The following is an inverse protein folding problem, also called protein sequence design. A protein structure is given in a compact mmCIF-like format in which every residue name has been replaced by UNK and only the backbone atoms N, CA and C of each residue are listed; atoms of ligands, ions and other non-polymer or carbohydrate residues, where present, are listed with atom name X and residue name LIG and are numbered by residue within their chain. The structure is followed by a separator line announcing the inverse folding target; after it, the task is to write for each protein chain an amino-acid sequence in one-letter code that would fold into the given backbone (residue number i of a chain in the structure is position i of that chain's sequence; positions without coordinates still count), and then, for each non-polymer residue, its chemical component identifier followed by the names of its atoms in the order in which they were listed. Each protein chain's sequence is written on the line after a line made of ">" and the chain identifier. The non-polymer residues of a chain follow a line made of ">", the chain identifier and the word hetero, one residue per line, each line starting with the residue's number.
data_IF_264406155026
#
_entry.id   IF_264406155026
#
_cell.length_a   1.000
_cell.length_b   1.000
_cell.length_c   1.000
_cell.angle_alpha   90.00
_cell.angle_beta   90.00
_cell.angle_gamma   90.00
#
_symmetry.space_group_name_H-M   'P 1'
#
loop_
_entity.id
_entity.type
_entity.pdbx_description
1 polymer ?
#
# COMPACT_ATOMS: atom_id res chain seq x y z
N UNK A 1 2.95 -7.03 13.98
CA UNK A 1 2.07 -7.08 13.42
C UNK A 1 1.80 -7.03 11.96
N UNK A 2 1.85 -7.60 11.26
CA UNK A 2 2.14 -7.98 9.50
C UNK A 2 1.04 -8.14 9.37
N UNK A 3 0.10 -9.64 10.06
CA UNK A 3 -1.35 -9.63 9.10
C UNK A 3 -2.64 -9.11 8.79
N UNK A 4 -2.54 -7.72 9.20
CA UNK A 4 -3.55 -6.74 8.92
C UNK A 4 -3.36 -5.77 7.79
N UNK A 5 -2.54 -5.88 7.13
CA UNK A 5 -1.93 -5.12 5.95
C UNK A 5 -2.86 -5.53 4.56
N UNK A 6 -3.35 -6.89 4.32
CA UNK A 6 -3.79 -7.67 3.54
C UNK A 6 -5.81 -6.68 3.35
N UNK A 7 -6.21 -7.15 5.04
CA UNK A 7 -7.60 -6.69 4.63
C UNK A 7 -7.36 -4.88 4.73
N UNK A 8 -7.11 -4.41 5.49
CA UNK A 8 -6.27 -2.92 5.24
C UNK A 8 -6.58 -2.46 3.62
N UNK A 9 -5.88 -3.25 2.93
CA UNK A 9 -5.83 -2.71 1.42
C UNK A 9 -7.21 -2.93 0.59
N UNK A 10 -7.77 -4.10 1.55
CA UNK A 10 -9.19 -4.21 0.64
C UNK A 10 -10.03 -3.17 0.90
N UNK A 11 -9.72 -2.66 2.63
CA UNK A 11 -10.88 -1.95 2.87
C UNK A 11 -10.51 -0.55 1.89
N UNK A 12 -9.02 -0.18 1.94
CA UNK A 12 -8.68 1.18 1.00
C UNK A 12 -9.22 0.79 -0.40
N UNK A 13 -8.87 -0.09 -0.99
CA UNK A 13 -9.61 -0.41 -2.67
C UNK A 13 -10.71 -0.26 -2.57
N UNK A 14 -11.64 -0.83 -2.11
CA UNK A 14 -13.01 -0.37 -1.48
C UNK A 14 -13.51 0.77 -1.43
N UNK A 15 -12.95 1.79 -0.96
CA UNK A 15 -13.53 3.25 -0.09
C UNK A 15 -12.98 3.70 -2.16
N UNK A 16 -11.73 3.63 -2.14
CA UNK A 16 -11.22 4.22 -3.30
C UNK A 16 -12.10 4.02 -4.70
N UNK A 17 -12.72 2.40 -4.96
CA UNK A 17 -13.56 2.81 -6.21
C UNK A 17 -14.86 3.10 -5.85
N UNK A 18 -15.40 2.71 -4.63
CA UNK A 18 -16.72 3.69 -4.48
C UNK A 18 -16.29 5.00 -4.63
N UNK A 19 -15.84 5.77 -4.37
CA UNK A 19 -15.22 7.22 -3.83
C UNK A 19 -15.24 7.53 -5.76
N UNK A 20 -14.47 7.10 -6.69
CA UNK A 20 -13.83 6.92 -8.09
C UNK A 20 -15.60 6.84 -8.64
N UNK A 21 -16.63 5.83 -8.27
CA UNK A 21 -17.99 6.30 -9.41
C UNK A 21 -18.91 6.87 -8.50
N UNK A 22 -18.86 7.38 -7.17
CA UNK A 22 -19.96 8.37 -6.70
C UNK A 22 -19.80 9.52 -7.64
N UNK A 23 -21.03 10.17 -7.71
CA UNK A 23 -21.28 11.45 -8.70
C UNK A 23 -20.49 12.66 -7.73
N UNK A 24 -20.65 12.93 -6.74
CA UNK A 24 -19.83 13.52 -5.44
C UNK A 24 -18.54 13.00 -5.35
N UNK A 25 -17.58 13.26 -6.18
CA UNK A 25 -16.18 13.23 -5.88
C UNK A 25 -15.36 13.74 -4.50
N UNK A 26 -15.13 13.44 -3.74
CA UNK A 26 -14.79 14.16 -2.78
C UNK A 26 -12.68 13.59 -2.55
N UNK A 27 -12.38 14.80 -3.22
CA UNK A 27 -10.84 14.45 -3.81
C UNK A 27 -10.13 14.79 -2.47
N UNK A 28 -10.10 15.08 -1.41
CA UNK A 28 -9.63 14.57 -0.03
C UNK A 28 -9.89 13.41 0.38
N UNK A 29 -11.13 12.76 0.13
CA UNK A 29 -11.52 11.22 0.62
C UNK A 29 -10.16 10.46 -0.54
N UNK A 30 -9.76 10.26 -1.94
CA UNK A 30 -9.51 10.20 -2.79
C UNK A 30 -7.97 10.34 -2.57
N UNK A 31 -7.40 11.66 -2.20
CA UNK A 31 -5.90 11.82 -1.62
C UNK A 31 -5.85 10.93 -0.27
N UNK A 32 -6.58 10.42 0.65
CA UNK A 32 -6.05 10.03 1.19
C UNK A 32 -6.11 8.37 1.08
N UNK A 33 -6.98 7.76 0.49
CA UNK A 33 -7.27 6.19 -0.46
C UNK A 33 -6.14 5.91 -0.89
N UNK A 34 -5.11 7.06 -2.09
CA UNK A 34 -4.09 6.88 -2.09
C UNK A 34 -2.71 6.71 -1.75
N UNK A 35 -2.83 7.86 -0.57
CA UNK A 35 -1.65 7.78 0.62
C UNK A 35 -1.56 6.27 1.39
N UNK A 36 -2.71 6.12 1.53
CA UNK A 36 -3.13 4.40 2.49
C UNK A 36 -2.18 3.23 1.54
N UNK A 37 -3.15 3.46 0.55
CA UNK A 37 -2.63 2.37 -0.96
C UNK A 37 -0.91 2.36 -1.15
N UNK A 38 -0.65 3.80 -1.02
CA UNK A 38 0.78 3.68 -1.10
C UNK A 38 1.85 3.28 0.23
N UNK A 39 1.43 3.19 1.52
CA UNK A 39 2.04 3.05 2.21
C UNK A 39 1.45 1.09 2.58
N UNK A 40 0.57 0.92 2.26
CA UNK A 40 0.32 -0.53 2.11
C UNK A 40 0.92 -1.28 0.82
N UNK A 41 1.40 -0.84 -0.52
CA UNK A 41 2.00 -1.07 -1.14
C UNK A 41 3.36 -0.83 -1.19
N UNK A 42 4.18 -0.04 -0.25
CA UNK A 42 5.56 0.47 0.53
C UNK A 42 5.30 -1.20 1.34
N UNK A 43 4.61 -1.53 2.13
CA UNK A 43 4.78 -2.51 3.17
C UNK A 43 5.56 -3.99 2.55
N UNK A 44 4.18 -4.17 1.32
CA UNK A 44 3.97 -5.66 0.98
C UNK A 44 5.04 -5.61 -0.16
N UNK A 45 5.66 -4.71 -0.88
CA UNK A 45 6.98 -5.06 -1.39
C UNK A 45 8.20 -4.86 -0.63
N UNK A 46 8.12 -4.27 0.62
CA UNK A 46 9.27 -4.59 1.19
C UNK A 46 9.21 -6.53 1.21
N UNK A 47 8.70 -7.07 1.30
CA UNK A 47 8.09 -8.31 1.34
C UNK A 47 8.71 -9.62 0.19
N UNK A 48 8.76 -8.60 -1.16
CA UNK A 48 9.40 -8.80 -1.84
C UNK A 48 10.95 -8.67 -1.67
N UNK A 49 11.80 -9.81 -1.38
CA UNK A 49 13.48 -9.19 -1.19
C UNK A 49 13.92 -8.06 -2.28
N UNK A 50 13.48 -6.93 -2.63
CA UNK A 50 14.76 -6.51 -3.13
C UNK A 50 16.10 -6.81 -3.20
N UNK A 51 16.29 -7.14 -4.48
CA UNK A 51 17.71 -7.60 -4.93
C UNK A 51 19.07 -7.15 -4.93
N UNK A 52 18.87 -6.61 -3.24
CA UNK A 52 20.31 -5.36 -2.80
C UNK A 52 19.97 -5.84 -1.04
N UNK A 53 19.68 -7.12 -0.58
CA UNK A 53 19.61 -7.50 0.66
C UNK A 53 20.66 -8.19 1.12
N UNK A 54 21.82 -8.82 0.05
CA UNK A 54 22.69 -9.62 -0.39
C UNK A 54 23.83 -8.47 -0.07
N UNK A 55 24.64 -7.60 0.53
CA UNK A 55 25.54 -7.05 -0.06
C UNK A 55 26.10 -6.10 1.33
N UNK A 56 25.68 -6.71 2.72
CA UNK A 56 26.61 -6.16 3.79
C UNK A 56 27.29 -7.49 4.33
N UNK A 57 27.27 -9.04 4.47
CA UNK A 57 28.35 -9.63 4.80
C UNK A 57 28.54 -10.51 4.00
N UNK A 58 29.65 -10.37 3.14
CA UNK A 58 30.09 -11.44 2.69
C UNK A 58 31.77 -10.93 1.90
N UNK A 59 33.10 -11.32 2.49
CA UNK A 59 33.92 -11.02 1.53
C UNK A 59 34.49 -9.62 1.32
N UNK A 60 35.77 -8.58 1.50
CA UNK A 60 36.70 -9.51 2.37
C UNK A 60 37.72 -8.03 2.23
#
# INVERSE_FOLDING_TARGET
>A
MRKFIIPIMVVAITVALYEQVSAEKNVYIMVIAIVVFMMGMMQLSAKTPSKNQDKEDENV
#
